data_IF_393971149170
#
_entry.id   IF_393971149170
#
_cell.length_a   1.000
_cell.length_b   1.000
_cell.length_c   1.000
_cell.angle_alpha   90.00
_cell.angle_beta   90.00
_cell.angle_gamma   90.00
#
_symmetry.space_group_name_H-M   'P 1'
#
loop_
_entity.id
_entity.type
_entity.pdbx_description
1 polymer ?
#
# COMPACT_ATOMS: atom_id res chain seq x y z
N UNK A 1 -2.73 -21.45 -4.26
CA UNK A 1 -4.12 -20.68 -4.50
C UNK A 1 -4.79 -21.26 -3.55
N UNK A 2 -5.67 -20.38 -2.64
CA UNK A 2 -7.02 -20.54 -1.69
C UNK A 2 -7.26 -19.22 -1.06
N UNK A 3 -7.92 -18.07 -1.64
CA UNK A 3 -8.65 -17.26 -1.07
C UNK A 3 -10.19 -16.90 -0.70
N UNK A 4 -10.37 -18.17 -0.22
CA UNK A 4 -12.07 -17.81 -0.22
C UNK A 4 -12.60 -18.02 1.38
N UNK A 5 -11.86 -17.45 2.15
CA UNK A 5 -12.35 -17.82 3.95
C UNK A 5 -12.34 -16.74 4.45
N UNK A 6 -13.19 -15.82 4.01
CA UNK A 6 -13.55 -14.68 5.29
C UNK A 6 -13.24 -15.07 6.73
N UNK A 7 -13.68 -16.19 7.07
CA UNK A 7 -13.18 -16.89 8.26
C UNK A 7 -11.81 -17.58 8.69
N UNK A 8 -10.95 -18.19 7.64
CA UNK A 8 -9.37 -18.18 8.17
C UNK A 8 -8.46 -17.25 8.40
N UNK A 9 -8.38 -15.59 8.83
CA UNK A 9 -7.64 -14.40 8.65
C UNK A 9 -7.41 -14.82 9.99
N UNK A 10 -6.07 -15.42 9.69
CA UNK A 10 -4.83 -15.33 11.15
C UNK A 10 -4.84 -14.14 11.96
N UNK A 11 -4.91 -12.96 11.30
CA UNK A 11 -4.57 -11.50 11.68
C UNK A 11 -5.07 -10.43 11.01
N UNK A 12 -5.84 -10.02 12.08
CA UNK A 12 -6.44 -8.62 11.72
C UNK A 12 -5.58 -7.83 11.04
N UNK A 13 -6.71 -6.53 10.13
CA UNK A 13 -5.76 -5.72 9.38
C UNK A 13 -5.37 -4.48 10.63
N UNK A 14 -6.46 -4.28 11.62
CA UNK A 14 -5.69 -3.50 12.54
C UNK A 14 -4.23 -3.99 13.76
N UNK A 15 -4.07 -5.11 13.35
CA UNK A 15 -2.73 -5.68 14.07
C UNK A 15 -1.74 -5.57 13.01
N UNK A 16 -1.80 -5.94 11.95
CA UNK A 16 -1.09 -5.78 11.08
C UNK A 16 -0.53 -3.88 10.53
N UNK A 17 -1.42 -3.07 10.73
CA UNK A 17 -1.47 -1.98 10.75
C UNK A 17 -0.71 -1.18 11.25
N UNK A 18 -0.84 -1.83 13.10
CA UNK A 18 -0.29 -1.09 14.35
C UNK A 18 0.83 -1.55 14.00
N UNK A 19 1.42 -2.72 14.03
CA UNK A 19 2.89 -3.02 13.60
C UNK A 19 3.77 -2.64 12.76
N UNK A 20 3.20 -1.83 11.11
CA UNK A 20 3.30 -1.56 10.42
C UNK A 20 3.78 -0.27 10.90
N UNK A 21 3.09 0.56 11.81
CA UNK A 21 3.25 2.07 12.13
C UNK A 21 4.24 2.07 13.24
N UNK A 22 4.36 0.81 14.49
CA UNK A 22 5.69 0.74 15.15
C UNK A 22 6.83 0.54 14.44
N UNK A 23 6.97 -0.22 13.36
CA UNK A 23 8.27 -0.46 12.78
C UNK A 23 8.42 0.77 11.33
N UNK A 24 7.69 1.41 11.70
CA UNK A 24 7.62 3.05 10.49
C UNK A 24 7.58 2.82 9.03
N UNK A 25 6.98 1.11 8.58
CA UNK A 25 6.73 1.44 7.53
C UNK A 25 5.55 1.00 6.63
N UNK A 26 5.27 1.22 5.93
CA UNK A 26 4.18 1.17 4.49
C UNK A 26 3.60 0.00 5.20
N UNK A 27 1.69 -0.25 5.00
CA UNK A 27 1.11 -1.11 5.44
C UNK A 27 0.35 -1.23 4.10
N UNK A 28 0.20 -2.34 3.58
CA UNK A 28 -1.03 -2.42 2.52
C UNK A 28 -1.39 -3.95 2.52
N UNK A 29 -3.13 -4.16 2.19
CA UNK A 29 -3.67 -5.29 2.00
C UNK A 29 -3.38 -5.42 0.88
N UNK A 30 -3.09 -6.77 -0.04
CA UNK A 30 -3.08 -7.09 -1.07
C UNK A 30 -3.76 -8.67 -1.64
N UNK A 31 -4.33 -8.67 -2.52
CA UNK A 31 -4.58 -10.11 -2.88
C UNK A 31 -4.16 -10.66 -4.33
N UNK A 32 -3.25 -11.70 -3.62
CA UNK A 32 -2.27 -12.90 -4.60
C UNK A 32 -3.62 -13.34 -5.66
N UNK A 33 -4.55 -13.89 -4.89
CA UNK A 33 -5.86 -14.45 -5.78
C UNK A 33 -6.68 -13.38 -7.05
N UNK A 34 -6.87 -12.47 -6.10
CA UNK A 34 -7.69 -11.42 -7.14
C UNK A 34 -6.48 -10.16 -8.09
N UNK A 35 -5.51 -10.53 -7.88
CA UNK A 35 -5.00 -9.32 -7.91
C UNK A 35 -5.23 -7.73 -7.25
N UNK A 36 -5.23 -7.53 -6.09
CA UNK A 36 -6.41 -6.92 -5.46
C UNK A 36 -5.41 -5.89 -4.94
N UNK A 37 -4.93 -4.67 -4.92
CA UNK A 37 -3.81 -3.67 -4.53
C UNK A 37 -2.37 -4.10 -5.08
N UNK A 38 -2.41 -5.09 -5.64
CA UNK A 38 -0.78 -5.61 -5.98
C UNK A 38 0.14 -4.96 -6.63
N UNK A 39 -0.72 -4.47 -7.87
CA UNK A 39 0.09 -3.38 -9.02
C UNK A 39 0.83 -2.15 -8.26
N UNK A 40 -0.87 -1.57 -7.19
CA UNK A 40 -0.28 -0.78 -6.77
C UNK A 40 1.22 -0.83 -5.55
N UNK A 41 0.80 -1.60 -4.83
CA UNK A 41 2.00 -2.54 -4.21
C UNK A 41 3.34 -2.16 -4.75
N UNK A 42 3.53 -3.21 -6.22
CA UNK A 42 4.94 -3.12 -6.74
C UNK A 42 5.39 -1.43 -7.39
N UNK A 43 4.38 -0.79 -7.58
CA UNK A 43 4.79 0.62 -8.32
C UNK A 43 5.15 1.70 -7.41
N UNK A 44 4.24 1.25 -5.64
CA UNK A 44 4.85 2.19 -4.63
C UNK A 44 6.61 1.95 -4.20
N UNK A 45 6.31 0.84 -4.17
CA UNK A 45 8.00 0.19 -3.73
C UNK A 45 8.95 0.95 -5.17
N UNK A 46 9.02 0.48 -6.35
CA UNK A 46 9.81 0.69 -7.08
C UNK A 46 9.95 2.42 -7.36
N UNK A 47 8.96 3.30 -7.03
CA UNK A 47 8.68 4.52 -7.02
C UNK A 47 9.76 4.69 -5.49
N UNK A 48 10.04 4.60 -4.90
CA UNK A 48 10.61 4.64 -3.64
C UNK A 48 11.73 4.22 -3.68
N UNK A 49 12.08 3.10 -4.42
CA UNK A 49 13.25 2.89 -4.53
C UNK A 49 14.51 3.78 -5.58
N UNK A 50 13.58 3.94 -6.89
CA UNK A 50 13.96 4.78 -8.05
C UNK A 50 14.94 6.17 -7.32
N UNK A 51 13.46 7.15 -6.09
CA UNK A 51 14.22 7.65 -5.89
C UNK A 51 15.03 8.06 -4.71
N UNK A 52 15.07 6.63 -4.02
CA UNK A 52 16.59 6.84 -2.94
C UNK A 52 17.96 6.86 -3.82
N UNK A 53 17.60 6.10 -4.95
CA UNK A 53 18.73 5.70 -5.74
C UNK A 53 19.43 6.94 -6.29
N UNK A 54 18.77 8.02 -6.37
CA UNK A 54 18.92 9.03 -7.77
C UNK A 54 18.93 10.28 -6.70
N UNK A 55 18.36 10.46 -5.38
CA UNK A 55 18.50 11.75 -4.46
C UNK A 55 19.49 13.01 -5.00
N UNK A 56 18.71 13.89 -5.89
CA UNK A 56 19.76 14.92 -6.23
C UNK A 56 19.03 15.44 -4.51
N UNK A 57 20.11 16.33 -3.76
CA UNK A 57 19.33 17.01 -2.47
C UNK A 57 18.22 18.07 -2.37
N UNK A 58 18.13 18.58 -3.73
CA UNK A 58 17.03 19.26 -3.57
C UNK A 58 15.43 19.58 -3.90
N UNK A 59 15.08 17.96 -4.05
CA UNK A 59 14.03 17.33 -4.67
C UNK A 59 13.49 17.14 -3.32
N UNK A 60 12.10 17.09 -3.33
CA UNK A 60 11.00 16.46 -2.02
C UNK A 60 11.09 15.01 -2.46
N UNK A 61 11.54 14.25 -1.31
CA UNK A 61 11.25 13.14 -0.67
C UNK A 61 9.53 12.58 -0.99
N UNK A 62 9.90 10.78 -1.80
CA UNK A 62 8.79 10.35 -1.92
C UNK A 62 8.36 10.18 -0.61
N UNK A 63 6.90 10.27 -0.55
CA UNK A 63 7.03 9.77 0.68
C UNK A 63 5.63 8.79 0.75
N UNK A 64 5.76 7.17 0.44
CA UNK A 64 4.92 5.67 0.32
C UNK A 64 3.94 5.75 0.95
N UNK A 65 3.86 6.54 1.81
CA UNK A 65 2.64 6.26 2.68
C UNK A 65 1.52 7.44 2.22
N UNK A 66 1.73 8.45 1.66
CA UNK A 66 0.95 9.65 1.14
C UNK A 66 0.68 9.62 -0.46
N UNK A 67 1.12 8.65 -0.90
CA UNK A 67 1.17 8.29 -2.35
C UNK A 67 -0.41 7.14 -2.09
N UNK A 68 0.27 6.07 -1.27
CA UNK A 68 -0.90 5.08 -1.08
C UNK A 68 -1.71 5.18 -0.51
N UNK A 69 -2.18 6.45 0.48
CA UNK A 69 -3.49 7.14 0.98
C UNK A 69 -4.62 7.79 -0.03
N UNK A 70 -3.45 8.58 -1.24
CA UNK A 70 -3.94 8.98 -2.19
C UNK A 70 -4.69 8.42 -3.10
N UNK A 71 -4.22 7.12 -3.57
CA UNK A 71 -4.88 6.11 -4.34
C UNK A 71 -5.87 5.22 -3.72
N UNK A 72 -6.03 5.21 -2.61
CA UNK A 72 -6.91 5.09 -1.76
C UNK A 72 -8.39 5.73 -1.71
N UNK A 73 -8.20 6.86 -1.51
CA UNK A 73 -8.69 8.03 -1.71
C UNK A 73 -9.66 8.10 -2.93
N UNK A 74 -8.59 8.29 -4.62
CA UNK A 74 -9.38 8.50 -5.91
C UNK A 74 -10.19 7.39 -6.02
N UNK A 75 -9.97 5.34 -5.29
CA UNK A 75 -10.80 4.87 -5.41
C UNK A 75 -11.97 5.09 -5.13
N UNK A 76 -12.60 5.82 -4.00
CA UNK A 76 -13.68 5.77 -3.56
C UNK A 76 -14.35 7.28 -4.21
N UNK A 77 -14.03 8.16 -4.49
CA UNK A 77 -14.87 8.77 -5.23
C UNK A 77 -15.37 9.13 -6.98
N UNK A 78 -15.80 7.65 -7.08
CA UNK A 78 -17.13 7.71 -8.16
C UNK A 78 -17.96 6.70 -7.35
N UNK A 79 -19.10 7.58 -6.66
CA UNK A 79 -20.16 6.84 -6.33
C UNK A 79 -20.93 8.83 -6.41
N UNK A 80 -22.14 8.72 -6.51
CA UNK A 80 -22.90 9.59 -7.94
C UNK A 80 -22.40 10.61 -8.73
N UNK A 81 -22.86 9.97 -9.94
CA UNK A 81 -23.83 10.49 -10.59
C UNK A 81 -24.91 9.92 -11.44
#
# INVERSE_FOLDING_TARGET
MLADVSSERAVRTEDGASLAREYGVPFMETSAKTGMNVELAFLAIAKELKQRAVQPLDEPRFQIHEYIESQKKKSSCCAFS
#
